data_IF_229165157697
#
_entry.id   IF_229165157697
#
_cell.length_a   1.000
_cell.length_b   1.000
_cell.length_c   1.000
_cell.angle_alpha   90.00
_cell.angle_beta   90.00
_cell.angle_gamma   90.00
#
_symmetry.space_group_name_H-M   'P 1'
#
loop_
_entity.id
_entity.type
_entity.pdbx_description
1 polymer ?
#
# COMPACT_ATOMS: atom_id res chain seq x y z
N UNK A 1 23.80 23.77 15.67
CA UNK A 1 22.45 23.24 14.92
C UNK A 1 21.84 23.02 16.30
N UNK A 2 20.65 23.57 16.57
CA UNK A 2 19.69 23.01 17.91
C UNK A 2 19.67 21.62 17.16
N UNK A 3 20.04 20.52 18.25
CA UNK A 3 19.44 19.17 18.24
C UNK A 3 18.22 19.10 18.24
N UNK A 4 17.49 18.88 16.68
CA UNK A 4 16.04 18.52 16.70
C UNK A 4 15.57 17.38 18.04
N UNK A 5 14.44 18.04 18.46
CA UNK A 5 13.78 17.08 19.95
C UNK A 5 13.11 15.75 18.57
N UNK A 6 13.82 14.76 19.09
CA UNK A 6 13.34 12.96 18.97
C UNK A 6 11.77 12.97 18.25
N UNK A 7 11.74 12.88 17.34
CA UNK A 7 9.92 13.07 17.08
C UNK A 7 9.87 11.75 17.99
N UNK A 8 8.37 12.25 19.03
CA UNK A 8 7.64 11.10 19.68
C UNK A 8 7.27 9.99 18.86
N UNK A 9 7.50 8.71 19.97
CA UNK A 9 6.73 7.47 19.37
C UNK A 9 5.41 7.49 18.62
N UNK A 10 5.42 6.44 17.97
CA UNK A 10 3.86 7.05 17.55
C UNK A 10 2.68 6.43 18.56
N UNK A 11 1.97 7.66 18.40
CA UNK A 11 0.83 7.86 19.33
C UNK A 11 0.03 6.14 18.71
N UNK A 12 -0.66 5.80 20.22
CA UNK A 12 -1.70 4.32 20.61
C UNK A 12 -2.73 4.60 19.11
N UNK A 13 -2.75 5.85 19.11
CA UNK A 13 -3.99 6.01 17.44
C UNK A 13 -3.20 6.24 16.44
N UNK A 14 -1.72 5.76 16.36
CA UNK A 14 -0.97 5.80 14.78
C UNK A 14 -1.38 5.06 13.98
N UNK A 15 -1.37 5.10 11.76
CA UNK A 15 -1.98 3.62 11.65
C UNK A 15 -0.78 3.06 11.44
N UNK A 16 -0.85 1.52 10.83
CA UNK A 16 -0.11 0.83 10.99
C UNK A 16 0.42 1.07 9.23
N UNK A 17 1.95 0.49 9.34
CA UNK A 17 2.94 0.88 7.50
C UNK A 17 2.89 -0.52 7.28
N UNK A 18 3.05 -0.89 6.30
CA UNK A 18 3.38 -2.34 5.70
C UNK A 18 4.14 -1.88 3.96
N UNK A 19 5.32 -2.02 3.89
CA UNK A 19 5.65 -2.41 2.63
C UNK A 19 5.19 -3.38 1.42
N UNK A 20 4.91 -3.28 0.32
CA UNK A 20 4.38 -3.96 -0.58
C UNK A 20 5.65 -4.06 -1.44
N UNK A 21 6.13 -5.24 -2.16
CA UNK A 21 7.04 -5.74 -2.67
C UNK A 21 6.18 -6.17 -4.05
N UNK A 22 6.65 -5.54 -5.41
CA UNK A 22 6.67 -6.26 -6.44
C UNK A 22 4.47 -6.22 -6.61
N UNK A 23 3.90 -4.54 -6.53
CA UNK A 23 2.90 -4.15 -6.36
C UNK A 23 1.74 -4.96 -7.41
N UNK A 24 0.93 -5.20 -6.78
CA UNK A 24 -0.36 -5.93 -7.94
C UNK A 24 -0.57 -4.78 -8.90
N UNK A 25 -0.53 -5.08 -10.19
CA UNK A 25 -1.08 -4.14 -11.52
C UNK A 25 -1.28 -5.34 -12.21
N UNK A 26 -2.41 -4.74 -13.44
CA UNK A 26 -2.98 -5.85 -14.59
C UNK A 26 -1.97 -6.49 -15.52
N UNK A 27 -0.58 -5.14 -15.75
CA UNK A 27 0.08 -4.86 -16.98
C UNK A 27 1.17 -5.82 -16.25
N UNK A 28 1.01 -6.10 -14.98
CA UNK A 28 2.28 -7.03 -14.76
C UNK A 28 3.77 -5.91 -14.29
N UNK A 29 3.69 -4.75 -15.06
CA UNK A 29 5.05 -3.62 -15.02
C UNK A 29 4.27 -2.61 -13.90
N UNK A 30 4.70 -2.44 -12.57
CA UNK A 30 3.96 -1.66 -11.92
C UNK A 30 4.63 0.35 -12.05
N UNK A 31 4.18 0.91 -12.53
CA UNK A 31 4.29 2.37 -12.85
C UNK A 31 3.45 3.06 -11.96
N UNK A 32 3.53 3.36 -10.58
CA UNK A 32 2.89 4.15 -9.60
C UNK A 32 2.76 5.86 -9.97
N UNK A 33 3.00 6.25 -10.82
CA UNK A 33 2.55 7.43 -11.83
C UNK A 33 1.47 7.10 -12.77
N UNK A 34 1.20 5.73 -13.25
CA UNK A 34 0.29 6.13 -14.08
C UNK A 34 -1.75 5.78 -12.93
N UNK A 35 -1.95 6.46 -13.68
CA UNK A 35 -3.40 6.27 -13.12
C UNK A 35 -4.20 4.92 -12.79
N UNK A 36 -4.17 4.55 -13.78
CA UNK A 36 -4.96 2.73 -13.97
C UNK A 36 -3.76 2.12 -12.97
N UNK A 37 -2.56 2.11 -12.76
CA UNK A 37 -2.20 0.86 -12.09
C UNK A 37 -2.29 1.28 -10.55
N UNK A 38 -2.27 3.03 -9.85
CA UNK A 38 -2.81 2.95 -8.90
C UNK A 38 -4.41 2.45 -8.33
N UNK A 39 -4.93 2.47 -9.52
CA UNK A 39 -6.44 2.09 -9.02
C UNK A 39 -6.58 0.50 -8.52
N UNK A 40 -5.84 -0.56 -9.87
CA UNK A 40 -5.60 -1.85 -10.01
C UNK A 40 -5.28 -2.28 -8.36
N UNK A 41 -3.59 -1.67 -7.72
CA UNK A 41 -2.99 -1.69 -7.12
C UNK A 41 -4.02 -1.65 -6.06
N UNK A 42 -4.54 -0.20 -5.71
CA UNK A 42 -5.49 0.19 -4.66
C UNK A 42 -6.82 -0.83 -4.21
N UNK A 43 -7.20 -1.58 -5.49
CA UNK A 43 -8.46 -2.55 -5.37
C UNK A 43 -8.03 -3.96 -5.31
N UNK A 44 -7.40 -4.40 -5.48
CA UNK A 44 -6.42 -5.18 -4.83
C UNK A 44 -6.05 -5.18 -3.47
N UNK A 45 -5.44 -4.49 -2.79
CA UNK A 45 -5.15 -4.18 -1.05
C UNK A 45 -6.92 -4.19 -0.89
N UNK A 46 -7.79 -4.14 -1.50
CA UNK A 46 -9.60 -3.28 -0.93
C UNK A 46 -9.77 -4.79 -0.90
N UNK A 47 -9.65 -5.74 -1.84
CA UNK A 47 -10.15 -6.78 -1.07
C UNK A 47 -9.52 -7.82 -0.11
N UNK A 48 -8.37 -7.48 -0.15
CA UNK A 48 -7.60 -8.02 1.13
C UNK A 48 -7.90 -7.73 2.39
N UNK A 49 -8.47 -6.47 2.47
CA UNK A 49 -8.60 -5.85 3.85
C UNK A 49 -9.63 -5.07 3.96
N UNK A 50 -10.98 -5.11 3.02
CA UNK A 50 -11.74 -4.15 3.26
C UNK A 50 -11.32 -2.73 2.60
N UNK A 51 -12.16 -1.22 1.70
CA UNK A 51 -11.42 -0.35 1.50
C UNK A 51 -11.64 0.54 2.73
N UNK A 52 -12.38 0.76 3.43
CA UNK A 52 -12.42 1.56 4.95
C UNK A 52 -11.32 1.40 5.57
N UNK A 53 -10.60 -0.02 5.55
CA UNK A 53 -8.84 0.18 7.02
C UNK A 53 -8.07 0.90 5.58
N UNK A 54 -8.19 1.04 4.37
CA UNK A 54 -7.00 1.28 3.41
C UNK A 54 -6.96 2.69 3.23
N UNK A 55 -6.01 3.84 4.00
CA UNK A 55 -6.36 5.07 3.70
C UNK A 55 -5.14 5.42 2.95
N UNK A 56 -4.23 5.10 2.90
CA UNK A 56 -2.87 5.88 1.36
C UNK A 56 -1.68 5.03 1.24
N UNK A 57 -1.40 5.28 0.07
CA UNK A 57 0.23 4.62 -0.18
C UNK A 57 0.84 5.38 -0.48
N UNK A 58 2.22 5.14 -0.53
CA UNK A 58 2.90 5.70 -1.18
C UNK A 58 4.07 5.13 -1.96
N UNK A 59 4.33 5.41 -2.83
CA UNK A 59 5.38 5.82 -4.01
C UNK A 59 7.04 5.45 -3.49
N UNK A 60 8.05 4.95 -3.39
CA UNK A 60 8.90 4.77 -3.28
C UNK A 60 10.22 5.13 -4.45
N UNK A 61 10.36 6.13 -5.12
CA UNK A 61 11.15 6.21 -6.16
C UNK A 61 12.05 5.88 -6.49
N UNK A 62 12.99 5.43 -5.16
CA UNK A 62 14.38 5.10 -4.50
C UNK A 62 14.53 3.63 -4.84
N UNK A 63 12.97 3.08 -4.56
CA UNK A 63 12.53 1.58 -5.09
C UNK A 63 11.58 1.20 -5.54
N UNK A 64 12.07 1.16 -7.10
CA UNK A 64 11.01 1.14 -8.04
C UNK A 64 10.02 0.11 -7.85
N UNK A 65 9.87 -1.16 -7.08
CA UNK A 65 8.90 -2.35 -7.13
C UNK A 65 8.62 -2.51 -5.75
N UNK A 66 8.35 -1.26 -5.36
CA UNK A 66 8.35 -0.90 -3.43
C UNK A 66 6.86 -0.15 -3.57
N UNK A 67 5.89 -0.32 -2.76
CA UNK A 67 4.79 0.63 -2.24
C UNK A 67 4.97 0.68 -0.82
N UNK A 68 4.94 1.53 -0.42
CA UNK A 68 4.23 1.48 1.40
C UNK A 68 3.04 2.35 1.60
N UNK A 69 1.92 1.03 2.84
CA UNK A 69 0.62 0.97 2.27
C UNK A 69 0.40 1.46 3.86
N UNK A 70 -0.35 2.45 3.92
CA UNK A 70 -1.25 2.98 5.19
C UNK A 70 -2.43 2.52 5.27
N UNK A 71 -2.57 1.58 7.00
CA UNK A 71 -4.03 1.15 7.15
C UNK A 71 -4.47 1.11 8.39
N UNK A 72 -5.72 1.15 8.69
CA UNK A 72 -5.92 1.44 10.33
C UNK A 72 -5.24 0.02 10.69
N UNK A 73 -5.15 1.02 12.48
CA UNK A 73 -4.67 0.21 13.37
C UNK A 73 -5.34 -1.05 13.84
N UNK A 74 -6.21 -0.96 13.98
CA UNK A 74 -7.55 -1.97 14.08
C UNK A 74 -8.41 -2.77 12.97
N UNK A 75 -7.07 -2.89 11.91
CA UNK A 75 -7.60 -4.03 10.83
C UNK A 75 -7.55 -5.60 11.35
N UNK A 76 -8.87 -5.65 11.08
CA UNK A 76 -8.67 -7.38 11.51
C UNK A 76 -8.28 -8.42 10.40
N UNK A 77 -8.09 -7.69 9.29
CA UNK A 77 -7.60 -8.49 8.15
C UNK A 77 -6.02 -8.49 7.99
N UNK A 78 -5.75 -8.10 8.66
CA UNK A 78 -3.71 -7.74 8.27
C UNK A 78 -3.22 -9.09 7.87
N UNK A 79 -3.45 -10.14 8.72
CA UNK A 79 -3.13 -11.17 8.14
C UNK A 79 -3.35 -12.38 7.76
N UNK A 80 -4.28 -11.19 6.73
CA UNK A 80 -4.66 -12.18 5.22
C UNK A 80 -3.79 -11.05 4.08
N UNK A 81 -3.24 -10.13 4.63
CA UNK A 81 -2.60 -9.43 4.09
C UNK A 81 -1.16 -9.66 3.83
N UNK A 82 -0.64 -9.92 4.51
CA UNK A 82 0.99 -10.05 5.02
C UNK A 82 1.53 -11.53 4.28
N UNK A 83 2.35 -11.22 3.48
CA UNK A 83 2.82 -12.96 3.41
C UNK A 83 2.89 -12.45 1.90
N UNK A 84 2.92 -13.97 0.77
CA UNK A 84 2.73 -14.01 -0.19
C UNK A 84 1.70 -14.10 -0.88
N UNK A 85 1.60 -13.59 -1.88
CA UNK A 85 0.58 -13.53 -2.58
C UNK A 85 0.36 -13.74 -3.94
N UNK A 86 0.42 -15.04 -4.60
CA UNK A 86 0.50 -15.75 -6.06
C UNK A 86 -0.07 -15.41 -6.80
N UNK A 87 -0.25 -14.66 -8.18
CA UNK A 87 -1.28 -14.06 -8.60
C UNK A 87 -1.96 -15.30 -9.54
N UNK A 88 -0.93 -16.53 -9.88
CA UNK A 88 -2.03 -17.47 -10.75
C UNK A 88 -3.00 -17.74 -9.06
N UNK A 89 -2.87 -17.59 -7.61
CA UNK A 89 -4.21 -18.14 -6.97
C UNK A 89 -5.03 -17.68 -7.13
N UNK A 90 -5.80 -16.07 -7.19
CA UNK A 90 -6.53 -15.52 -7.30
C UNK A 90 -6.75 -14.53 -8.15
N UNK A 91 -5.97 -14.64 -9.75
CA UNK A 91 -6.20 -14.64 -11.30
C UNK A 91 -7.37 -15.41 -11.40
N UNK A 92 -8.15 -15.36 -12.02
CA UNK A 92 -9.46 -16.39 -12.65
C UNK A 92 -8.46 -16.95 -14.22
N UNK A 93 -8.39 -15.88 -14.82
CA UNK A 93 -7.35 -16.47 -16.59
C UNK A 93 -6.35 -15.78 -15.87
N UNK A 94 -4.87 -16.18 -15.48
CA UNK A 94 -3.51 -15.42 -15.47
C UNK A 94 -3.21 -15.49 -16.78
N UNK A 95 -2.22 -14.83 -17.73
CA UNK A 95 -1.48 -15.17 -18.49
C UNK A 95 -0.09 -15.38 -18.42
N UNK A 96 0.49 -16.37 -19.32
CA UNK A 96 1.75 -16.80 -18.99
C UNK A 96 3.05 -15.67 -18.12
N UNK A 97 2.55 -14.51 -18.41
CA UNK A 97 3.59 -13.61 -17.52
C UNK A 97 2.91 -13.13 -16.00
N UNK A 98 1.76 -13.25 -16.04
CA UNK A 98 1.49 -13.15 -14.56
C UNK A 98 1.22 -14.25 -13.66
N UNK A 99 1.79 -15.59 -14.43
CA UNK A 99 1.48 -16.74 -13.50
C UNK A 99 2.50 -16.95 -12.35
N UNK A 100 3.87 -16.48 -12.60
CA UNK A 100 5.01 -16.45 -11.95
C UNK A 100 5.17 -14.92 -11.40
N UNK A 101 4.19 -14.04 -11.74
CA UNK A 101 4.14 -13.07 -10.29
C UNK A 101 3.94 -13.28 -9.33
N UNK A 102 4.03 -12.66 -7.83
CA UNK A 102 4.14 -12.64 -6.45
C UNK A 102 4.47 -11.25 -6.12
N UNK A 103 3.23 -10.66 -5.27
CA UNK A 103 3.62 -9.87 -4.38
C UNK A 103 3.80 -10.09 -3.37
N UNK A 104 4.68 -9.53 -2.41
CA UNK A 104 4.56 -10.11 -1.15
C UNK A 104 4.67 -8.92 0.19
N UNK A 105 3.95 -9.08 0.75
CA UNK A 105 3.75 -8.39 1.98
C UNK A 105 4.13 -8.10 3.42
N UNK A 106 5.08 -6.93 3.90
CA UNK A 106 5.96 -7.34 5.16
C UNK A 106 5.67 -5.59 6.01
N UNK A 107 6.26 -6.35 7.30
CA UNK A 107 5.53 -5.29 8.27
C UNK A 107 7.35 -3.94 7.60
N UNK A 108 6.41 -2.83 8.08
CA UNK A 108 7.24 -1.68 6.95
C UNK A 108 8.32 -1.62 8.31
N UNK A 109 9.75 -1.00 7.93
CA UNK A 109 10.21 -0.83 8.90
C UNK A 109 10.46 0.63 9.55
N UNK A 110 9.51 1.51 9.00
CA UNK A 110 9.12 2.82 9.40
C UNK A 110 7.80 3.17 9.99
N UNK A 111 7.69 3.39 11.64
CA UNK A 111 7.09 3.08 12.13
C UNK A 111 5.94 4.37 12.40
N UNK A 112 6.16 5.77 11.90
CA UNK A 112 5.31 6.75 11.93
C UNK A 112 4.97 7.51 10.43
N UNK A 113 3.96 7.58 10.00
CA UNK A 113 3.91 8.42 9.10
C UNK A 113 4.81 9.96 8.55
N UNK A 114 6.05 10.26 9.57
CA UNK A 114 6.68 11.69 9.00
C UNK A 114 7.54 10.68 8.36
N UNK A 115 7.92 9.45 8.61
CA UNK A 115 9.30 8.82 8.51
C UNK A 115 8.68 8.31 6.71
N UNK A 116 7.88 8.31 6.75
CA UNK A 116 7.07 7.59 5.20
C UNK A 116 6.93 8.45 4.62
N UNK A 117 6.69 10.09 4.51
CA UNK A 117 6.37 11.04 3.52
C UNK A 117 8.14 11.83 3.51
N UNK A 118 8.87 11.31 4.65
CA UNK A 118 10.56 11.48 4.03
C UNK A 118 10.93 10.35 2.85
N UNK A 119 10.29 9.67 2.95
CA UNK A 119 11.28 7.88 2.25
C UNK A 119 10.66 7.94 1.16
N UNK A 120 9.01 8.06 0.91
CA UNK A 120 8.43 7.98 0.06
C UNK A 120 7.46 9.22 -0.64
N UNK A 121 7.19 9.26 -1.95
CA UNK A 121 6.24 10.24 -2.22
C UNK A 121 4.86 9.77 -2.43
N UNK A 122 3.82 10.84 -1.36
CA UNK A 122 2.89 10.45 -1.56
C UNK A 122 2.07 9.94 -3.46
N UNK A 123 1.32 9.00 -3.29
CA UNK A 123 1.06 8.52 -5.16
C UNK A 123 -0.23 8.24 -5.06
N UNK A 124 -0.98 8.00 -3.84
CA UNK A 124 -2.90 7.89 -3.83
C UNK A 124 -3.21 7.99 -2.28
N UNK A 125 -3.39 9.00 -2.24
CA UNK A 125 -4.56 9.07 -0.79
C UNK A 125 -6.13 8.54 -1.28
N UNK A 126 -6.40 7.72 -0.34
CA UNK A 126 -7.61 6.81 -0.79
C UNK A 126 -9.17 7.40 0.31
N UNK A 127 -9.54 8.55 -0.22
CA UNK A 127 -10.47 8.90 0.61
C UNK A 127 -11.72 8.58 0.06
N UNK A 128 -11.81 6.75 0.52
CA UNK A 128 -13.30 6.45 0.07
C UNK A 128 -14.30 6.52 1.03
N UNK A 129 -15.64 7.12 0.49
CA UNK A 129 -16.60 7.06 1.20
C UNK A 129 -16.96 5.59 1.82
N UNK A 130 -18.42 5.65 2.54
CA UNK A 130 -18.97 4.60 2.74
C UNK A 130 -19.64 3.70 1.61
N UNK A 131 -19.28 3.95 0.48
CA UNK A 131 -19.46 3.09 -0.83
C UNK A 131 -18.48 3.00 -1.83
N UNK A 132 -17.36 3.43 -1.30
CA UNK A 132 -16.27 2.80 -2.08
C UNK A 132 -16.06 3.57 -3.42
N UNK A 133 -16.05 5.14 -3.60
CA UNK A 133 -15.96 6.05 -4.31
C UNK A 133 -15.26 6.86 -4.14
N UNK A 134 -13.89 7.51 -4.94
CA UNK A 134 -12.78 8.11 -4.48
C UNK A 134 -13.26 9.45 -4.54
N UNK A 135 -12.98 10.03 -3.64
CA UNK A 135 -12.89 11.47 -3.23
C UNK A 135 -11.97 12.39 -3.38
N UNK A 136 -12.42 12.98 -4.78
CA UNK A 136 -11.05 13.55 -5.65
C UNK A 136 -10.26 14.71 -4.47
N UNK A 137 -8.81 14.39 -4.60
CA UNK A 137 -8.55 15.57 -3.29
C UNK A 137 -8.90 16.69 -3.84
N UNK A 138 -8.93 18.05 -2.78
CA UNK A 138 -9.28 19.61 -3.23
C UNK A 138 -8.09 20.07 -3.08
#
# INVERSE_FOLDING_TARGET
MPKRIPTPPPGDDEPRYLTVVHPYVLDGHCNMELPKDRQDFARWVACCIDAKYFYAFFHKPSARDMVIIEIARECPQLDRLLGEHRWREFLKKSSEQEQDQVTKVFYCTYSTGRQVQKNGESSGSIYLNSTGRQIPHR
#
